data_IF_082721774788
#
_entry.id   IF_082721774788
#
_cell.length_a   1.000
_cell.length_b   1.000
_cell.length_c   1.000
_cell.angle_alpha   90.00
_cell.angle_beta   90.00
_cell.angle_gamma   90.00
#
_symmetry.space_group_name_H-M   'P 1'
#
loop_
_entity.id
_entity.type
_entity.pdbx_description
1 polymer ?
#
# COMPACT_ATOMS: atom_id res chain seq x y z
N UNK A 1 7.80 -0.74 -0.10
CA UNK A 1 7.73 -0.89 -1.06
C UNK A 1 7.66 -2.53 -1.67
N UNK A 2 6.62 -2.96 -1.35
CA UNK A 2 5.93 -3.95 -1.84
C UNK A 2 4.25 -4.67 -2.16
N UNK A 3 3.79 -3.22 -1.67
CA UNK A 3 2.19 -3.15 -1.96
C UNK A 3 1.94 -3.57 -2.76
N UNK A 4 2.24 -2.84 -3.70
CA UNK A 4 1.56 -3.25 -5.51
C UNK A 4 1.68 -4.61 -5.86
N UNK A 5 2.57 -5.29 -5.89
CA UNK A 5 2.87 -6.74 -6.06
C UNK A 5 2.01 -7.05 -5.11
N UNK A 6 2.36 -7.40 -3.90
CA UNK A 6 0.98 -8.26 -3.27
C UNK A 6 -0.23 -7.88 -3.37
N UNK A 7 -0.90 -7.25 -4.19
CA UNK A 7 -2.00 -6.53 -4.40
C UNK A 7 -2.40 -7.41 -5.51
N UNK A 8 -1.41 -7.14 -6.61
CA UNK A 8 -1.78 -7.45 -8.09
C UNK A 8 -1.42 -9.29 -7.70
N UNK A 9 -0.81 -9.60 -7.38
CA UNK A 9 -0.31 -11.27 -7.20
C UNK A 9 -2.02 -11.74 -6.13
N UNK A 10 -2.39 -11.50 -4.99
CA UNK A 10 -3.04 -11.80 -4.47
C UNK A 10 -4.83 -11.90 -4.71
N UNK A 11 -4.70 -10.86 -4.95
CA UNK A 11 -6.38 -9.97 -5.56
C UNK A 11 -7.01 -9.68 -4.16
N UNK A 12 -6.31 -9.38 -2.91
CA UNK A 12 -7.35 -9.22 -1.98
C UNK A 12 -8.87 -8.13 -2.26
N UNK A 13 -9.86 -8.08 -1.02
CA UNK A 13 -10.63 -7.38 -1.23
C UNK A 13 -10.07 -6.02 -0.05
N UNK A 14 -8.90 -6.19 -0.14
CA UNK A 14 -8.05 -4.63 0.92
C UNK A 14 -6.82 -5.02 1.34
N UNK A 15 -6.26 -4.31 1.88
CA UNK A 15 -4.67 -4.06 2.70
C UNK A 15 -4.73 -3.24 3.86
N UNK A 16 -4.15 -3.75 4.56
CA UNK A 16 -3.68 -2.83 5.82
C UNK A 16 -2.21 -2.84 6.23
N UNK A 17 -1.33 -1.58 6.94
CA UNK A 17 -0.51 -1.64 7.42
C UNK A 17 0.01 -0.79 8.53
N UNK A 18 0.30 -1.93 9.59
CA UNK A 18 0.63 -1.21 11.13
C UNK A 18 2.25 -0.61 10.54
N UNK A 19 3.52 -1.31 11.25
CA UNK A 19 4.58 -0.72 11.21
C UNK A 19 5.39 -0.33 10.14
N UNK A 20 4.63 -0.88 8.93
CA UNK A 20 5.30 -0.82 7.31
C UNK A 20 5.20 1.18 7.24
N UNK A 21 4.33 1.80 7.68
CA UNK A 21 4.23 3.27 7.67
C UNK A 21 4.32 3.68 8.42
N UNK A 22 5.27 3.41 9.84
CA UNK A 22 6.12 4.60 10.61
C UNK A 22 7.48 5.01 10.56
N UNK A 23 7.55 6.38 11.02
CA UNK A 23 8.72 6.79 10.69
C UNK A 23 9.71 5.77 12.16
N UNK A 24 10.95 7.34 12.31
CA UNK A 24 12.04 6.31 13.31
C UNK A 24 11.49 6.52 14.71
N UNK A 25 10.46 7.47 15.08
CA UNK A 25 9.61 7.67 16.37
C UNK A 25 8.39 6.89 16.45
N UNK A 26 8.48 5.86 15.77
CA UNK A 26 7.12 4.94 16.36
C UNK A 26 5.78 5.39 15.78
N UNK A 27 5.53 6.67 15.41
CA UNK A 27 4.18 7.33 14.54
C UNK A 27 4.30 6.88 13.36
N UNK A 28 3.40 6.80 12.58
CA UNK A 28 2.88 7.52 10.92
C UNK A 28 3.70 8.12 11.04
N UNK A 29 4.42 8.13 9.74
CA UNK A 29 5.19 9.24 8.80
C UNK A 29 3.80 9.18 7.65
N UNK A 30 3.42 10.97 7.78
CA UNK A 30 2.62 11.49 6.82
C UNK A 30 2.99 10.77 5.25
N UNK A 31 4.42 10.87 4.89
CA UNK A 31 4.70 10.54 3.45
C UNK A 31 4.75 9.09 3.26
N UNK A 32 4.83 7.94 3.90
CA UNK A 32 5.30 7.44 3.59
C UNK A 32 3.64 6.11 3.51
N UNK A 33 2.49 7.04 5.02
CA UNK A 33 1.16 6.63 4.14
C UNK A 33 0.12 6.95 3.27
N UNK A 34 1.24 8.17 2.28
CA UNK A 34 0.63 8.54 1.14
C UNK A 34 0.80 8.07 -0.16
N UNK A 35 2.15 7.10 0.52
CA UNK A 35 3.23 6.53 -1.04
C UNK A 35 2.74 5.08 -0.70
N UNK A 36 2.05 4.35 0.15
CA UNK A 36 1.58 3.36 0.29
C UNK A 36 0.21 3.63 0.24
N UNK A 37 -0.73 4.65 0.53
CA UNK A 37 -2.29 4.25 -0.26
C UNK A 37 -2.11 4.83 -1.99
N UNK A 38 -1.30 5.47 -2.63
CA UNK A 38 -1.53 5.74 -3.96
C UNK A 38 -0.58 4.47 -4.56
N UNK A 39 0.45 3.75 -4.13
CA UNK A 39 0.76 2.27 -4.93
C UNK A 39 -0.29 0.86 -4.72
N UNK A 40 -0.86 1.01 -3.60
CA UNK A 40 -2.37 0.77 -3.11
C UNK A 40 -3.58 0.87 -4.21
N UNK A 41 -3.55 1.61 -4.52
CA UNK A 41 -4.78 2.49 -5.29
C UNK A 41 -3.98 2.34 -6.86
N UNK A 42 -2.89 2.67 -6.81
CA UNK A 42 -2.54 2.11 -8.33
C UNK A 42 -2.46 0.61 -8.64
N UNK A 43 -2.41 -0.07 -7.83
CA UNK A 43 -2.37 -1.78 -8.07
C UNK A 43 -3.71 -2.11 -8.21
N UNK A 44 -4.67 -1.58 -7.54
CA UNK A 44 -6.20 -1.92 -7.76
C UNK A 44 -7.09 -1.58 -8.67
N UNK A 45 -6.57 -0.26 -9.27
CA UNK A 45 -6.73 0.26 -10.63
C UNK A 45 -6.58 -0.83 -12.09
N UNK A 46 -4.96 -0.87 -11.60
CA UNK A 46 -4.22 -2.09 -12.79
C UNK A 46 -5.03 -3.64 -12.58
N UNK A 47 -5.97 -3.83 -11.72
CA UNK A 47 -6.49 -5.08 -11.67
C UNK A 47 -7.83 -4.94 -12.49
N UNK A 48 -8.59 -3.94 -12.26
CA UNK A 48 -9.89 -3.31 -13.21
C UNK A 48 -9.42 -3.24 -14.46
N UNK A 49 -8.29 -2.42 -14.95
CA UNK A 49 -8.11 -2.04 -16.21
C UNK A 49 -7.41 -3.60 -16.97
N UNK A 50 -7.44 -4.44 -16.33
CA UNK A 50 -7.39 -5.98 -17.36
C UNK A 50 -8.83 -6.95 -17.29
#
# INVERSE_FOLDING_TARGET
DNIHRAIVHVRPAGVDAHTGVEGPDGRKDPDLVRAFVKEATRAFLDLVRK
#
